data_IF_477030101406
#
_entry.id   IF_477030101406
#
_cell.length_a   1.000
_cell.length_b   1.000
_cell.length_c   1.000
_cell.angle_alpha   90.00
_cell.angle_beta   90.00
_cell.angle_gamma   90.00
#
_symmetry.space_group_name_H-M   'P 1'
#
loop_
_entity.id
_entity.type
_entity.pdbx_description
1 polymer ?
#
# COMPACT_ATOMS: atom_id res chain seq x y z
N UNK A 1 -1.50 -32.14 -5.67
CA UNK A 1 -2.36 -31.19 -5.72
C UNK A 1 -1.50 -30.02 -6.03
N UNK A 2 -1.77 -29.09 -6.84
CA UNK A 2 -1.18 -27.96 -7.18
C UNK A 2 -1.50 -26.95 -6.07
N UNK A 3 -0.51 -26.31 -5.56
CA UNK A 3 -0.08 -25.15 -4.71
C UNK A 3 -0.06 -23.92 -5.29
N UNK A 4 -0.25 -23.13 -5.14
CA UNK A 4 -0.22 -21.52 -5.24
C UNK A 4 -0.12 -20.59 -3.99
N UNK A 5 0.71 -19.68 -4.10
CA UNK A 5 1.16 -18.89 -2.85
C UNK A 5 1.21 -17.29 -3.43
N UNK A 6 0.51 -16.53 -3.04
CA UNK A 6 0.79 -15.11 -2.86
C UNK A 6 1.28 -14.60 -1.72
N UNK A 7 2.68 -13.77 -1.98
CA UNK A 7 3.11 -13.23 -1.11
C UNK A 7 3.23 -11.47 -1.70
N UNK A 8 2.22 -11.38 -0.70
CA UNK A 8 2.47 -9.31 -0.74
C UNK A 8 3.62 -8.80 0.02
N UNK A 9 4.57 -8.10 -0.05
CA UNK A 9 5.54 -7.34 0.63
C UNK A 9 4.30 -6.03 0.82
N UNK A 10 4.45 -5.71 2.49
CA UNK A 10 3.75 -4.63 2.34
C UNK A 10 4.23 -3.54 2.17
N UNK A 11 4.09 -2.39 1.52
CA UNK A 11 4.64 -0.90 2.13
C UNK A 11 6.20 -1.34 1.23
N UNK A 12 6.27 -2.02 0.42
CA UNK A 12 7.34 -2.68 -0.72
C UNK A 12 7.09 -1.96 -2.22
N UNK A 13 7.20 -0.92 -2.34
CA UNK A 13 6.88 0.13 -3.53
C UNK A 13 8.54 -0.14 -4.42
N UNK A 14 8.20 0.02 -5.65
CA UNK A 14 9.16 -0.50 -6.59
C UNK A 14 9.27 0.82 -7.32
N UNK A 15 8.88 2.23 -7.15
CA UNK A 15 8.33 3.41 -8.03
C UNK A 15 6.91 3.98 -7.86
N UNK A 16 6.66 4.60 -8.52
CA UNK A 16 5.31 5.60 -8.23
C UNK A 16 4.46 5.03 -9.65
N UNK A 17 3.18 5.07 -9.69
CA UNK A 17 2.28 4.84 -11.04
C UNK A 17 2.06 6.51 -11.15
N UNK A 18 1.36 6.58 -12.02
CA UNK A 18 1.03 7.84 -13.73
C UNK A 18 0.58 8.64 -12.83
N UNK A 19 -0.24 8.28 -11.75
CA UNK A 19 -1.44 9.16 -11.36
C UNK A 19 -0.69 9.44 -9.76
N UNK A 20 0.18 9.25 -9.36
CA UNK A 20 1.10 9.23 -8.02
C UNK A 20 1.01 10.91 -7.40
N UNK A 21 0.80 11.92 -8.66
CA UNK A 21 0.70 13.72 -8.08
C UNK A 21 -0.82 13.36 -7.31
N UNK A 22 -1.46 13.08 -7.81
CA UNK A 22 -2.83 13.12 -7.40
C UNK A 22 -2.85 12.69 -5.65
N UNK A 23 -2.20 11.60 -5.32
CA UNK A 23 -2.29 11.31 -4.22
C UNK A 23 -1.31 12.16 -3.01
N UNK A 24 -0.13 12.93 -3.82
CA UNK A 24 0.87 13.27 -3.24
C UNK A 24 2.63 12.49 -3.03
N UNK A 25 2.21 11.60 -3.95
CA UNK A 25 3.37 10.30 -3.60
C UNK A 25 4.10 10.69 -5.01
N UNK A 26 4.24 11.43 -5.08
CA UNK A 26 5.25 11.81 -6.33
C UNK A 26 6.71 11.46 -6.36
N UNK A 27 7.23 10.83 -7.05
CA UNK A 27 8.70 10.31 -6.44
C UNK A 27 9.19 9.04 -5.20
N UNK A 28 8.20 9.02 -5.21
CA UNK A 28 8.33 7.33 -3.97
C UNK A 28 9.16 6.45 -4.64
N UNK A 29 9.52 5.96 -3.95
CA UNK A 29 10.58 4.42 -4.31
C UNK A 29 11.28 4.28 -3.25
N UNK A 30 10.66 2.72 -2.46
CA UNK A 30 10.40 1.96 -1.48
C UNK A 30 12.07 1.50 -1.51
N UNK A 31 11.91 0.82 -2.55
CA UNK A 31 13.11 -0.19 -3.14
C UNK A 31 14.16 1.00 -3.35
N UNK A 32 14.57 1.87 -4.22
CA UNK A 32 15.60 2.94 -4.48
C UNK A 32 15.91 3.54 -2.90
N UNK A 33 15.35 3.55 -1.33
CA UNK A 33 15.08 4.01 -0.49
C UNK A 33 16.35 3.44 0.21
N UNK A 34 16.07 2.17 0.45
CA UNK A 34 16.34 0.81 1.25
C UNK A 34 17.46 0.30 0.52
N UNK A 35 17.82 0.25 -0.72
CA UNK A 35 19.05 -0.05 -0.99
C UNK A 35 19.92 0.63 -0.85
N UNK A 36 19.62 2.19 -0.23
CA UNK A 36 21.71 2.85 0.21
C UNK A 36 21.66 2.54 1.85
N UNK A 37 20.71 1.39 2.28
CA UNK A 37 20.90 0.78 3.10
C UNK A 37 22.47 -0.01 3.28
N UNK A 38 23.15 -0.29 3.93
CA UNK A 38 24.70 -1.18 3.76
C UNK A 38 23.99 -2.49 3.84
N UNK A 39 23.41 -2.59 4.71
CA UNK A 39 23.07 -4.10 4.84
C UNK A 39 21.62 -4.33 4.12
N UNK A 40 21.98 -3.78 3.34
CA UNK A 40 20.52 -4.21 1.98
C UNK A 40 20.85 -5.88 1.44
N UNK A 41 20.62 -6.99 1.47
CA UNK A 41 20.39 -7.93 1.35
C UNK A 41 19.42 -8.61 0.36
N UNK A 42 19.08 -9.08 -0.88
CA UNK A 42 18.05 -9.83 -1.57
C UNK A 42 18.32 -10.90 -1.95
N UNK A 43 18.90 -11.51 -2.09
CA UNK A 43 19.92 -12.75 -2.80
C UNK A 43 18.53 -13.46 -3.15
N UNK A 44 17.28 -13.88 -2.85
CA UNK A 44 16.34 -14.86 -3.49
C UNK A 44 15.76 -13.81 -4.32
N UNK A 45 15.05 -12.46 -4.22
CA UNK A 45 14.85 -11.73 -4.85
C UNK A 45 15.25 -11.30 -6.17
N UNK A 46 16.60 -11.31 -6.10
CA UNK A 46 17.63 -11.04 -7.26
C UNK A 46 17.36 -12.10 -7.81
N UNK A 47 17.80 -13.43 -7.89
CA UNK A 47 17.77 -14.55 -8.59
C UNK A 47 16.52 -14.81 -9.05
N UNK A 48 15.11 -14.20 -8.79
CA UNK A 48 13.85 -14.41 -8.85
C UNK A 48 13.79 -12.96 -10.60
N UNK A 49 14.46 -12.01 -10.28
CA UNK A 49 14.31 -11.01 -11.28
C UNK A 49 14.27 -9.97 -10.66
N UNK A 50 13.94 -9.26 -9.36
CA UNK A 50 13.81 -8.40 -9.05
C UNK A 50 14.31 -6.68 -9.78
N UNK A 51 15.63 -6.91 -9.75
CA UNK A 51 16.52 -6.01 -10.69
C UNK A 51 16.58 -5.61 -12.06
N UNK A 52 15.84 -6.81 -12.71
CA UNK A 52 15.21 -7.16 -14.38
C UNK A 52 13.57 -6.45 -14.26
N UNK A 53 13.41 -5.77 -13.22
CA UNK A 53 11.39 -5.35 -13.61
C UNK A 53 12.21 -3.94 -13.91
N UNK A 54 10.94 -3.38 -15.26
CA UNK A 54 11.38 -2.01 -15.95
C UNK A 54 11.36 -1.26 -14.68
N UNK A 55 12.16 0.16 -14.95
CA UNK A 55 11.73 0.96 -14.11
C UNK A 55 12.87 0.97 -12.86
N UNK A 56 13.40 -0.34 -12.51
CA UNK A 56 14.38 -0.96 -11.39
C UNK A 56 15.79 -0.57 -11.74
N UNK A 57 16.48 0.26 -11.06
CA UNK A 57 17.78 0.50 -11.50
C UNK A 57 18.68 -0.60 -10.93
N UNK A 58 19.97 -1.31 -11.96
CA UNK A 58 20.28 -2.67 -12.06
C UNK A 58 21.13 -2.55 -10.84
N UNK A 59 21.67 -3.54 -10.47
CA UNK A 59 22.68 -3.86 -9.80
C UNK A 59 23.75 -4.13 -10.29
N UNK A 60 25.08 -3.73 -9.63
CA UNK A 60 26.31 -3.78 -10.18
C UNK A 60 26.72 -5.42 -10.83
N UNK A 61 26.30 -5.98 -9.90
CA UNK A 61 26.77 -7.37 -10.42
C UNK A 61 25.25 -8.30 -10.63
N UNK A 62 24.91 -8.09 -11.97
CA UNK A 62 23.27 -8.56 -11.63
C UNK A 62 23.53 -9.54 -13.10
N UNK A 63 23.00 -10.99 -12.91
CA UNK A 63 23.38 -11.71 -13.54
C UNK A 63 22.89 -11.61 -14.89
N UNK A 64 22.59 -11.67 -16.22
CA UNK A 64 22.03 -11.28 -17.34
C UNK A 64 20.64 -12.36 -17.53
N UNK A 65 20.55 -13.48 -16.53
CA UNK A 65 19.74 -14.60 -16.77
C UNK A 65 19.50 -14.46 -15.21
N UNK A 66 17.88 -14.52 -15.03
CA UNK A 66 16.80 -14.60 -13.75
C UNK A 66 15.73 -16.11 -14.53
N UNK A 67 15.61 -16.65 -12.68
CA UNK A 67 14.69 -17.77 -12.36
C UNK A 67 12.85 -17.68 -12.61
N UNK A 68 12.48 -16.07 -12.58
CA UNK A 68 10.96 -16.18 -12.32
C UNK A 68 10.77 -15.24 -13.53
N UNK A 69 9.28 -15.12 -13.38
CA UNK A 69 8.90 -14.46 -14.24
C UNK A 69 8.86 -13.05 -14.03
N UNK A 70 8.60 -12.11 -14.04
CA UNK A 70 8.47 -10.67 -13.88
C UNK A 70 7.46 -9.86 -14.65
N UNK A 71 7.00 -8.27 -13.94
CA UNK A 71 6.50 -7.45 -14.86
C UNK A 71 5.87 -6.12 -13.73
N UNK A 72 5.88 -5.30 -14.22
CA UNK A 72 5.01 -4.23 -13.78
C UNK A 72 3.48 -4.28 -13.81
N UNK A 73 2.72 -3.77 -13.02
CA UNK A 73 1.24 -3.73 -13.28
C UNK A 73 0.74 -2.33 -12.41
N UNK A 74 0.01 -2.00 -13.52
CA UNK A 74 -1.35 -0.64 -13.03
C UNK A 74 -2.23 -0.81 -12.69
N UNK A 75 -2.62 -0.02 -11.35
CA UNK A 75 -3.68 -0.01 -10.82
C UNK A 75 -5.05 0.17 -11.50
N UNK A 76 -6.10 -0.52 -11.46
CA UNK A 76 -7.16 0.10 -12.60
C UNK A 76 -7.90 0.54 -11.47
N UNK A 77 -8.19 0.70 -10.72
CA UNK A 77 -9.20 1.34 -9.18
C UNK A 77 -8.36 2.45 -9.16
N UNK A 78 -9.60 3.31 -8.61
CA UNK A 78 -9.39 4.51 -8.25
C UNK A 78 -9.29 4.90 -6.83
N UNK A 79 -8.01 4.93 -6.28
CA UNK A 79 -7.93 5.10 -5.12
C UNK A 79 -6.73 4.73 -4.07
N UNK A 80 -6.34 5.47 -2.93
CA UNK A 80 -5.36 4.95 -2.50
C UNK A 80 -5.43 4.58 -1.19
N UNK A 81 -6.23 3.07 -1.02
CA UNK A 81 -6.28 2.55 0.02
C UNK A 81 -5.68 1.06 0.15
N UNK A 82 -5.24 0.41 1.17
CA UNK A 82 -5.02 -0.86 1.39
C UNK A 82 -6.14 -1.84 0.99
N UNK A 83 -7.50 -1.47 1.15
CA UNK A 83 -9.08 -2.56 0.98
C UNK A 83 -9.05 -1.98 -0.45
N UNK A 84 -8.76 -1.27 -1.07
CA UNK A 84 -9.34 -1.07 -2.54
C UNK A 84 -8.12 -1.94 -3.56
N UNK A 85 -6.52 -1.59 -3.03
CA UNK A 85 -5.92 -2.79 -3.62
C UNK A 85 -6.00 -4.05 -3.39
N UNK A 86 -6.20 -4.59 -2.46
CA UNK A 86 -6.28 -6.33 -1.71
C UNK A 86 -7.76 -6.34 -2.94
N UNK A 87 -9.22 -5.28 -2.48
CA UNK A 87 -9.85 -5.93 -4.18
C UNK A 87 -9.59 -6.22 -5.40
N UNK A 88 -9.14 -5.56 -5.70
CA UNK A 88 -8.25 -5.63 -6.82
C UNK A 88 -7.69 -6.87 -7.17
N UNK A 89 -6.61 -7.25 -6.18
CA UNK A 89 -5.72 -8.26 -6.73
C UNK A 89 -6.78 -9.46 -6.25
N UNK A 90 -7.53 -9.37 -5.93
CA UNK A 90 -8.96 -10.37 -5.70
C UNK A 90 -9.63 -10.28 -6.83
N UNK A 91 -9.18 -9.35 -8.00
CA UNK A 91 -9.82 -8.91 -9.13
C UNK A 91 -11.38 -8.40 -9.25
N UNK A 92 -11.22 -7.70 -8.16
CA UNK A 92 -12.51 -6.23 -7.96
C UNK A 92 -12.39 -5.15 -7.67
N UNK A 93 -12.34 -4.93 -8.79
CA UNK A 93 -11.64 -3.06 -9.49
C UNK A 93 -12.97 -2.18 -8.70
N UNK A 94 -12.53 -1.31 -8.26
CA UNK A 94 -13.15 -0.01 -7.24
C UNK A 94 -12.81 1.37 -8.39
N UNK A 95 -14.00 1.48 -9.60
CA UNK A 95 -13.77 2.49 -9.84
C UNK A 95 -13.71 3.96 -9.47
N UNK A 96 -14.91 3.78 -8.04
CA UNK A 96 -15.27 4.90 -7.30
C UNK A 96 -14.10 4.71 -6.33
N UNK A 97 -13.33 5.92 -6.10
CA UNK A 97 -12.81 5.96 -4.85
C UNK A 97 -13.69 5.95 -3.48
N UNK A 98 -13.13 5.27 -2.19
CA UNK A 98 -13.97 5.25 -1.14
C UNK A 98 -13.84 6.83 -0.77
N UNK A 99 -15.15 7.21 0.31
CA UNK A 99 -14.96 8.52 0.71
C UNK A 99 -14.12 9.00 1.98
N UNK A 100 -13.06 10.01 1.50
CA UNK A 100 -11.98 10.45 2.67
C UNK A 100 -12.64 11.38 3.76
N UNK A 101 -12.68 11.29 5.14
CA UNK A 101 -12.74 12.56 5.72
C UNK A 101 -11.75 13.22 6.70
N UNK A 102 -11.34 13.75 6.28
CA UNK A 102 -9.51 14.61 6.73
C UNK A 102 -10.00 15.35 7.71
N UNK A 103 -11.32 15.91 7.89
CA UNK A 103 -11.44 16.81 9.02
C UNK A 103 -13.15 15.73 9.90
N UNK A 104 -12.72 14.62 10.10
CA UNK A 104 -13.79 13.31 10.86
C UNK A 104 -15.03 13.65 10.19
N UNK A 105 -15.87 12.30 10.10
CA UNK A 105 -17.03 12.31 10.12
C UNK A 105 -17.74 13.36 9.99
N UNK A 106 -18.94 13.60 9.21
CA UNK A 106 -20.14 14.82 9.43
C UNK A 106 -20.99 14.37 10.67
N UNK A 107 -20.89 15.99 11.39
CA UNK A 107 -21.69 15.64 12.62
C UNK A 107 -23.37 15.03 13.02
N UNK A 108 -23.95 14.70 11.64
CA UNK A 108 -25.13 14.57 11.45
C UNK A 108 -25.03 12.90 11.75
N UNK A 109 -23.73 12.33 10.73
CA UNK A 109 -23.24 11.17 11.08
C UNK A 109 -23.23 10.31 12.15
N UNK A 110 -22.20 11.44 13.25
CA UNK A 110 -21.85 11.69 14.61
C UNK A 110 -23.05 11.09 15.35
N UNK A 111 -24.07 11.84 15.52
CA UNK A 111 -25.38 12.16 16.25
C UNK A 111 -25.83 10.75 15.88
N UNK A 112 -25.84 10.37 14.56
CA UNK A 112 -27.18 9.30 14.30
C UNK A 112 -26.92 7.82 14.75
N UNK A 113 -25.23 7.88 14.47
CA UNK A 113 -24.63 6.82 15.43
C UNK A 113 -24.49 6.77 16.61
N UNK A 114 -24.43 7.80 17.40
CA UNK A 114 -24.96 7.78 18.78
C UNK A 114 -26.11 7.27 19.48
N UNK A 115 -26.58 7.80 18.74
CA UNK A 115 -28.95 7.55 18.53
C UNK A 115 -28.99 6.01 19.00
N UNK A 116 -28.31 5.14 18.09
CA UNK A 116 -28.14 3.70 17.72
C UNK A 116 -27.59 2.73 18.41
N UNK A 117 -26.69 3.25 18.60
CA UNK A 117 -25.65 2.63 19.44
C UNK A 117 -25.93 2.94 20.92
N UNK A 118 -26.21 3.99 21.71
CA UNK A 118 -26.04 4.41 22.92
C UNK A 118 -24.71 4.43 23.43
N UNK A 119 -23.55 5.01 22.20
CA UNK A 119 -21.89 5.30 22.56
C UNK A 119 -21.43 6.70 21.90
N UNK A 120 -21.31 7.36 22.14
CA UNK A 120 -20.36 8.34 21.58
C UNK A 120 -18.99 8.01 21.17
N UNK A 121 -19.02 8.80 19.68
CA UNK A 121 -17.76 8.88 18.89
C UNK A 121 -16.51 9.23 19.66
N UNK A 122 -15.78 8.66 19.85
CA UNK A 122 -14.17 9.60 20.49
C UNK A 122 -13.34 9.64 19.30
N UNK A 123 -12.57 10.49 19.52
CA UNK A 123 -11.55 11.37 18.14
C UNK A 123 -12.11 11.16 16.81
N UNK A 124 -13.18 12.07 16.60
CA UNK A 124 -13.75 12.24 15.33
C UNK A 124 -12.67 12.91 14.58
N UNK A 125 -11.25 12.46 14.15
CA UNK A 125 -9.97 13.10 13.28
C UNK A 125 -9.46 12.33 13.09
N UNK A 126 -8.70 12.17 11.81
CA UNK A 126 -7.61 11.56 11.33
C UNK A 126 -6.76 11.02 12.42
N UNK A 127 -6.28 10.02 13.02
CA UNK A 127 -5.15 9.39 14.13
C UNK A 127 -4.22 8.42 13.77
N UNK A 128 -3.39 8.39 14.79
CA UNK A 128 -2.64 6.47 14.29
C UNK A 128 -3.24 5.77 15.01
N UNK A 129 -3.57 4.60 15.02
CA UNK A 129 -4.24 4.00 15.25
C UNK A 129 -3.68 3.43 16.96
N UNK A 130 -2.35 3.10 16.84
CA UNK A 130 -1.49 3.10 18.23
C UNK A 130 -1.93 4.15 19.40
N UNK A 131 -2.07 5.48 18.82
CA UNK A 131 -1.99 6.38 20.00
C UNK A 131 -2.89 6.70 19.98
N UNK A 132 -4.53 6.65 19.19
CA UNK A 132 -5.45 6.36 19.65
C UNK A 132 -6.18 5.55 20.92
N UNK A 133 -5.01 3.92 21.08
CA UNK A 133 -5.34 3.19 21.84
C UNK A 133 -4.85 3.39 23.03
N UNK A 134 -3.41 3.88 23.36
CA UNK A 134 -3.05 4.89 24.29
C UNK A 134 -3.74 6.41 25.21
N UNK A 135 -4.10 6.67 23.87
CA UNK A 135 -4.72 7.77 24.36
C UNK A 135 -5.90 8.15 24.65
N UNK A 136 -7.04 6.99 24.66
CA UNK A 136 -8.36 6.95 24.65
C UNK A 136 -8.58 5.67 24.89
N UNK A 137 -8.20 4.07 25.05
CA UNK A 137 -8.01 3.09 25.20
C UNK A 137 -7.77 2.59 27.05
N UNK A 138 -8.40 2.41 27.67
CA UNK A 138 -8.50 1.92 28.82
C UNK A 138 -8.57 0.21 28.91
#
# INVERSE_FOLDING_TARGET
MKRIFLIVLDSFGIGELPDAVRFGDAGSNTLAAIRKHPAFSTPNLRKLGLFHIDGVAPQPDQSPSFTGCIGRMAEASNGKDTTVGHWEIACVPSYTPLPTYPNGFPEDFCREFSRRTGKTLLCNHPYSGTEVIRDYGE
#
